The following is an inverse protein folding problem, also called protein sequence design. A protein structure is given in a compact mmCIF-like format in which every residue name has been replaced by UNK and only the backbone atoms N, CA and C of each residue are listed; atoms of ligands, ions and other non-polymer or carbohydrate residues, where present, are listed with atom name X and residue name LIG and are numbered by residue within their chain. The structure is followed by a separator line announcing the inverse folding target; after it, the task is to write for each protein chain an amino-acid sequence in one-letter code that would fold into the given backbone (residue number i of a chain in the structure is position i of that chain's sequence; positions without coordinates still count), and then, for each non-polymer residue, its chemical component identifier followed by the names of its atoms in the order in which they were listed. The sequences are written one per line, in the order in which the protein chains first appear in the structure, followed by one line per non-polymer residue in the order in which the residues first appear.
data_IF_934494053354
#
_entry.id   IF_934494053354
#
_cell.length_a   1.000
_cell.length_b   1.000
_cell.length_c   1.000
_cell.angle_alpha   90.00
_cell.angle_beta   90.00
_cell.angle_gamma   90.00
#
_symmetry.space_group_name_H-M   'P 1'
#
loop_
_entity.id
_entity.type
_entity.pdbx_description
1 polymer ?
#
# COMPACT_ATOMS: atom_id res chain seq x y z
N UNK A 1 -20.55 3.57 -4.05
CA UNK A 1 -22.13 3.73 -4.21
C UNK A 1 -22.68 2.32 -5.06
N UNK A 2 -22.27 2.17 -5.87
CA UNK A 2 -22.97 0.79 -7.05
C UNK A 2 -21.92 -0.40 -6.33
N UNK A 3 -20.66 -0.11 -6.40
CA UNK A 3 -20.20 -1.44 -5.85
C UNK A 3 -20.29 -1.73 -4.43
N UNK A 4 -20.32 -0.21 -3.46
CA UNK A 4 -20.66 -1.05 -1.97
C UNK A 4 -22.27 -1.86 -1.54
N UNK A 5 -23.39 -1.22 -2.57
CA UNK A 5 -24.56 -1.84 -3.19
C UNK A 5 -24.12 -3.39 -3.89
N UNK A 6 -23.66 -3.43 -4.45
CA UNK A 6 -23.43 -4.95 -4.94
C UNK A 6 -22.71 -5.87 -3.85
N UNK A 7 -21.96 -5.14 -2.88
CA UNK A 7 -21.00 -6.05 -2.20
C UNK A 7 -22.09 -6.17 -0.91
N UNK A 8 -22.64 -5.34 -0.32
CA UNK A 8 -23.81 -5.37 0.96
C UNK A 8 -24.64 -6.48 0.25
N UNK A 9 -25.05 -6.70 -1.01
CA UNK A 9 -25.95 -7.48 -1.60
C UNK A 9 -25.55 -9.15 -1.86
N UNK A 10 -24.25 -9.35 -2.02
CA UNK A 10 -23.75 -10.54 -2.76
C UNK A 10 -22.76 -10.75 -1.35
N UNK A 11 -22.36 -9.83 -0.23
CA UNK A 11 -22.00 -11.19 1.22
C UNK A 11 -22.89 -10.81 2.33
N UNK A 12 -23.90 -11.84 2.31
CA UNK A 12 -25.07 -11.48 3.58
C UNK A 12 -23.78 -12.37 4.27
N UNK A 13 -23.95 -11.96 6.06
CA UNK A 13 -24.04 -11.73 7.05
C UNK A 13 -23.38 -13.21 7.76
N UNK A 14 -22.52 -13.81 6.98
CA UNK A 14 -21.76 -14.81 7.60
C UNK A 14 -20.14 -14.77 7.15
N UNK A 15 -19.56 -15.71 7.98
CA UNK A 15 -18.17 -15.73 8.36
C UNK A 15 -17.35 -16.60 6.95
N UNK A 16 -17.35 -15.80 5.91
CA UNK A 16 -16.98 -16.63 4.59
C UNK A 16 -15.59 -15.61 3.79
N UNK A 17 -15.17 -14.49 4.73
CA UNK A 17 -13.96 -14.02 4.46
C UNK A 17 -12.65 -14.65 5.14
N UNK A 18 -11.30 -14.43 4.87
CA UNK A 18 -10.36 -14.76 5.52
C UNK A 18 -9.88 -14.28 7.04
N UNK A 19 -9.51 -15.00 8.14
CA UNK A 19 -9.61 -14.40 8.95
C UNK A 19 -8.37 -13.24 9.55
N UNK A 20 -8.50 -12.37 9.63
CA UNK A 20 -7.57 -11.46 9.85
C UNK A 20 -7.22 -11.48 11.56
N UNK A 21 -7.71 -11.23 12.38
CA UNK A 21 -7.89 -11.65 13.96
C UNK A 21 -8.57 -12.48 13.93
N UNK A 22 -8.81 -12.94 15.30
CA UNK A 22 -9.63 -14.19 16.14
C UNK A 22 -11.16 -13.59 16.07
N UNK A 23 -11.39 -11.95 15.80
CA UNK A 23 -12.88 -11.37 15.99
C UNK A 23 -13.28 -10.52 14.41
N UNK A 24 -12.51 -10.58 13.35
CA UNK A 24 -11.96 -9.56 12.58
C UNK A 24 -12.16 -11.12 11.16
N UNK A 25 -12.86 -10.73 10.24
CA UNK A 25 -12.57 -11.60 8.39
C UNK A 25 -12.30 -9.85 7.65
N UNK A 26 -11.55 -10.54 6.75
CA UNK A 26 -11.23 -9.80 5.34
C UNK A 26 -12.66 -10.56 3.83
N UNK A 27 -13.22 -9.72 3.78
CA UNK A 27 -14.27 -10.61 2.53
C UNK A 27 -13.83 -10.27 1.60
N UNK A 28 -13.47 -8.91 1.18
CA UNK A 28 -12.97 -8.69 0.00
C UNK A 28 -12.22 -7.53 0.09
N UNK A 29 -11.80 -6.91 -1.13
CA UNK A 29 -10.97 -5.55 -1.25
C UNK A 29 -11.16 -5.04 -2.29
N UNK A 30 -11.76 -3.75 -2.18
CA UNK A 30 -12.64 -3.27 -3.83
C UNK A 30 -11.89 -1.54 -3.72
N UNK A 31 -11.86 -1.19 -5.09
CA UNK A 31 -10.96 0.09 -5.72
C UNK A 31 -11.75 -0.13 -6.91
N UNK A 32 -12.09 1.21 -6.91
CA UNK A 32 -13.17 1.78 -8.22
C UNK A 32 -13.86 0.22 -9.04
N UNK A 33 -13.43 -0.14 -10.13
CA UNK A 33 -13.71 -1.08 -10.92
C UNK A 33 -13.42 -2.33 -10.44
N UNK A 34 -11.79 -2.31 -9.87
CA UNK A 34 -11.18 -3.66 -9.48
C UNK A 34 -11.76 -3.96 -7.67
N UNK A 35 -12.07 -5.14 -8.47
CA UNK A 35 -12.27 -6.23 -7.09
C UNK A 35 -11.97 -7.33 -6.86
N UNK A 36 -11.07 -7.54 -5.71
CA UNK A 36 -10.80 -8.44 -4.91
C UNK A 36 -11.41 -9.38 -4.00
N UNK A 37 -12.05 -10.64 -4.71
CA UNK A 37 -12.92 -11.60 -3.23
C UNK A 37 -11.81 -12.63 -2.24
N UNK A 38 -12.28 -12.75 -1.23
CA UNK A 38 -11.14 -13.52 -0.21
C UNK A 38 -11.99 -14.79 0.20
N UNK A 39 -11.36 -15.66 0.05
CA UNK A 39 -12.19 -16.87 1.09
C UNK A 39 -11.31 -18.26 1.30
N UNK A 40 -11.72 -18.79 2.47
CA UNK A 40 -10.98 -19.68 2.64
C UNK A 40 -11.18 -21.06 1.98
N UNK A 41 -12.59 -21.26 1.46
CA UNK A 41 -12.58 -22.50 0.99
C UNK A 41 -13.05 -22.29 -0.75
N UNK A 42 -12.84 -23.27 -1.52
CA UNK A 42 -13.41 -22.94 -3.34
C UNK A 42 -14.56 -22.58 -2.76
N UNK A 43 -15.34 -23.68 -2.50
CA UNK A 43 -16.70 -23.79 -2.38
C UNK A 43 -17.61 -22.08 -1.98
N UNK A 44 -16.77 -21.17 -1.02
CA UNK A 44 -17.03 -19.88 -0.75
C UNK A 44 -16.69 -19.28 -1.51
N UNK A 45 -15.32 -19.34 -2.14
CA UNK A 45 -14.86 -18.58 -3.63
C UNK A 45 -16.09 -19.02 -4.59
N UNK A 46 -16.68 -19.90 -5.58
CA UNK A 46 -17.26 -20.18 -6.00
C UNK A 46 -18.65 -19.39 -5.36
N UNK A 47 -19.38 -19.66 -4.56
CA UNK A 47 -20.67 -19.32 -3.88
C UNK A 47 -20.47 -17.06 -4.19
N UNK A 48 -19.67 -16.61 -3.64
CA UNK A 48 -19.50 -15.63 -3.66
C UNK A 48 -19.24 -14.96 -4.82
N UNK A 49 -18.69 -15.72 -5.75
CA UNK A 49 -18.58 -15.26 -6.89
C UNK A 49 -19.66 -15.45 -8.37
N UNK A 50 -20.15 -16.31 -7.59
CA UNK A 50 -21.58 -16.07 -8.33
C UNK A 50 -22.64 -15.77 -8.03
N UNK A 51 -22.44 -14.67 -6.43
CA UNK A 51 -23.63 -13.86 -5.88
C UNK A 51 -23.26 -12.75 -6.39
N UNK A 52 -21.77 -12.28 -6.66
CA UNK A 52 -21.11 -10.98 -7.28
C UNK A 52 -22.10 -10.90 -8.66
N UNK A 53 -21.63 -12.23 -9.10
CA UNK A 53 -22.17 -12.10 -10.72
C UNK A 53 -23.51 -11.66 -11.06
N UNK A 54 -24.34 -12.45 -10.27
CA UNK A 54 -26.23 -12.04 -9.97
C UNK A 54 -26.22 -10.73 -9.79
N UNK A 55 -25.69 -10.22 -8.70
CA UNK A 55 -25.85 -8.65 -7.95
C UNK A 55 -25.62 -7.83 -9.28
N UNK A 56 -23.91 -8.04 -9.91
CA UNK A 56 -23.72 -7.25 -11.05
C UNK A 56 -24.67 -6.92 -11.78
N UNK A 57 -25.35 -8.06 -12.53
CA UNK A 57 -25.76 -8.18 -13.94
C UNK A 57 -27.55 -7.54 -13.46
N UNK A 58 -28.34 -7.60 -12.29
CA UNK A 58 -28.87 -6.57 -11.69
C UNK A 58 -29.45 -5.17 -12.02
N UNK A 59 -28.03 -4.56 -11.41
CA UNK A 59 -27.49 -3.66 -11.87
C UNK A 59 -27.14 -3.45 -13.00
N UNK A 60 -27.08 -4.19 -14.09
CA UNK A 60 -26.46 -4.13 -15.69
C UNK A 60 -24.81 -4.04 -15.57
N UNK A 61 -24.07 -4.31 -14.77
CA UNK A 61 -23.35 -4.79 -15.26
C UNK A 61 -22.68 -5.66 -15.20
N UNK A 62 -22.00 -5.88 -16.58
CA UNK A 62 -20.62 -7.15 -16.86
C UNK A 62 -19.49 -7.43 -16.05
N UNK A 63 -19.49 -8.96 -15.69
CA UNK A 63 -18.07 -9.23 -15.16
C UNK A 63 -16.97 -9.33 -16.26
N UNK A 64 -15.82 -8.74 -16.08
CA UNK A 64 -14.76 -9.21 -17.41
C UNK A 64 -14.21 -10.48 -17.04
N UNK A 65 -14.48 -11.35 -17.47
CA UNK A 65 -14.53 -12.86 -17.46
C UNK A 65 -12.77 -13.19 -17.58
N UNK A 66 -12.58 -12.64 -19.28
CA UNK A 66 -11.07 -12.81 -19.31
C UNK A 66 -9.64 -11.53 -18.32
N UNK A 67 -10.47 -10.80 -17.42
CA UNK A 67 -9.62 -9.99 -16.57
C UNK A 67 -9.53 -10.78 -14.93
N UNK A 68 -10.96 -11.73 -14.92
CA UNK A 68 -11.06 -12.56 -13.66
C UNK A 68 -10.47 -13.46 -13.36
N UNK A 69 -9.37 -13.27 -12.63
CA UNK A 69 -8.14 -14.81 -12.41
C UNK A 69 -8.53 -14.90 -10.98
N UNK A 70 -8.19 -16.13 -10.73
CA UNK A 70 -7.81 -17.05 -9.19
C UNK A 70 -6.56 -17.22 -8.64
N UNK A 71 -6.08 -16.44 -7.76
CA UNK A 71 -4.88 -16.81 -7.17
C UNK A 71 -5.30 -17.59 -5.77
N UNK A 72 -4.74 -18.90 -6.02
CA UNK A 72 -4.60 -19.79 -4.95
C UNK A 72 -3.69 -19.25 -4.18
N UNK A 73 -3.51 -19.35 -2.88
CA UNK A 73 -2.46 -19.08 -1.67
C UNK A 73 -2.84 -20.67 -0.66
N UNK A 74 -1.25 -21.41 -0.64
CA UNK A 74 -0.91 -22.84 -0.28
C UNK A 74 -1.85 -23.37 0.45
N UNK A 75 -3.06 -23.82 -0.92
CA UNK A 75 -3.43 -24.83 -1.48
C UNK A 75 -3.43 -25.73 -2.37
N UNK A 76 -3.74 -26.66 -2.79
CA UNK A 76 -3.84 -27.95 -3.81
C UNK A 76 -4.58 -27.33 -5.02
N UNK A 77 -4.62 -27.82 -6.36
CA UNK A 77 -5.40 -27.63 -7.04
C UNK A 77 -6.73 -28.21 -6.64
N UNK A 78 -7.67 -27.91 -6.43
CA UNK A 78 -9.06 -28.12 -6.20
C UNK A 78 -9.88 -27.61 -7.62
N UNK A 79 -11.21 -27.99 -7.61
CA UNK A 79 -12.21 -28.03 -8.55
C UNK A 79 -11.99 -26.09 -9.24
N UNK A 80 -12.06 -25.95 -10.34
CA UNK A 80 -12.27 -24.41 -11.07
C UNK A 80 -13.10 -23.82 -10.29
N UNK A 81 -13.90 -22.54 -10.43
CA UNK A 81 -13.99 -21.20 -10.12
C UNK A 81 -14.27 -21.01 -11.48
N UNK A 82 -16.00 -21.01 -11.55
CA UNK A 82 -16.47 -20.62 -13.27
C UNK A 82 -17.33 -19.06 -12.79
N UNK A 83 -17.73 -18.59 -13.93
CA UNK A 83 -18.54 -17.12 -13.84
C UNK A 83 -19.53 -17.84 -15.11
N UNK A 84 -20.51 -17.93 -14.78
CA UNK A 84 -21.85 -17.96 -16.21
C UNK A 84 -21.29 -19.19 -16.82
N UNK A 85 -20.93 -20.37 -16.43
CA UNK A 85 -20.22 -21.45 -16.38
C UNK A 85 -19.07 -21.50 -17.24
N UNK A 86 -18.27 -20.54 -17.34
CA UNK A 86 -16.76 -20.04 -18.12
C UNK A 86 -15.82 -20.16 -16.87
N UNK A 87 -15.06 -21.15 -17.00
CA UNK A 87 -13.56 -21.17 -16.04
C UNK A 87 -12.49 -19.93 -15.85
N UNK A 88 -12.71 -19.66 -14.79
CA UNK A 88 -11.69 -18.79 -14.19
C UNK A 88 -10.29 -19.18 -14.46
N UNK A 89 -9.46 -18.26 -14.77
CA UNK A 89 -7.91 -18.64 -15.14
C UNK A 89 -7.11 -18.67 -13.89
N UNK A 90 -6.60 -19.87 -13.64
CA UNK A 90 -5.53 -19.77 -11.92
C UNK A 90 -4.72 -19.47 -12.58
N UNK A 91 -4.07 -17.93 -11.62
CA UNK A 91 -2.50 -17.72 -12.14
C UNK A 91 -1.48 -18.35 -10.47
N UNK A 92 -0.19 -17.79 -10.72
CA UNK A 92 0.38 -18.04 -9.71
C UNK A 92 0.88 -16.47 -9.47
N UNK A 93 0.92 -15.50 -10.12
CA UNK A 93 0.78 -14.35 -9.83
C UNK A 93 -0.32 -13.52 -10.37
N UNK A 94 -0.67 -12.13 -9.65
CA UNK A 94 -1.72 -11.19 -9.98
C UNK A 94 -1.75 -9.63 -9.88
N UNK A 95 -1.87 -9.09 -10.13
CA UNK A 95 -1.29 -7.84 -10.42
C UNK A 95 -2.24 -6.65 -9.87
N UNK A 96 -2.90 -6.82 -8.67
CA UNK A 96 -3.58 -5.67 -8.09
C UNK A 96 -3.17 -4.32 -7.41
N UNK A 97 -3.63 -3.22 -8.22
CA UNK A 97 -3.46 -2.07 -7.95
C UNK A 97 -1.83 -1.94 -8.15
N UNK A 98 -1.59 -2.07 -9.29
CA UNK A 98 -0.24 -2.33 -9.71
C UNK A 98 0.99 -2.99 -9.06
N UNK A 99 0.51 -3.80 -7.91
CA UNK A 99 1.51 -4.20 -7.04
C UNK A 99 1.51 -5.79 -7.61
N UNK A 100 2.06 -6.72 -7.49
CA UNK A 100 2.25 -8.16 -7.95
C UNK A 100 2.15 -8.77 -6.18
N UNK A 101 0.95 -9.93 -6.07
CA UNK A 101 1.17 -10.82 -5.55
C UNK A 101 1.35 -12.08 -6.30
N UNK A 102 2.33 -12.86 -5.53
CA UNK A 102 2.30 -14.00 -5.52
C UNK A 102 2.13 -15.06 -5.02
N UNK A 103 1.66 -16.53 -5.30
CA UNK A 103 1.36 -17.88 -4.67
C UNK A 103 1.96 -17.55 -3.27
N UNK A 104 3.30 -17.56 -2.99
CA UNK A 104 3.95 -17.52 -1.55
C UNK A 104 3.59 -16.13 -0.94
N UNK A 105 3.12 -15.02 -1.21
CA UNK A 105 3.23 -14.22 -0.54
C UNK A 105 4.42 -13.34 -0.31
N UNK A 106 5.20 -13.53 -1.26
CA UNK A 106 6.24 -13.27 -1.31
C UNK A 106 6.72 -11.56 -1.96
N UNK A 107 7.69 -10.82 -2.06
CA UNK A 107 7.76 -9.35 -2.38
C UNK A 107 8.43 -9.38 -3.63
N UNK A 108 9.39 -10.34 -3.71
CA UNK A 108 10.39 -10.50 -4.57
C UNK A 108 10.07 -10.28 -6.44
N UNK A 109 8.98 -10.67 -6.69
CA UNK A 109 8.24 -10.35 -7.77
C UNK A 109 7.95 -8.82 -8.14
N UNK A 110 7.38 -8.32 -7.59
CA UNK A 110 6.98 -6.76 -7.07
C UNK A 110 8.12 -6.23 -7.28
N UNK A 111 9.01 -6.34 -6.27
CA UNK A 111 10.22 -5.61 -6.23
C UNK A 111 11.12 -5.55 -7.31
N UNK A 112 10.84 -6.50 -7.74
CA UNK A 112 11.71 -6.55 -8.98
C UNK A 112 11.42 -5.98 -10.30
N UNK A 113 9.38 -6.19 -11.07
CA UNK A 113 9.14 -5.25 -11.03
C UNK A 113 9.23 -4.03 -10.88
N UNK A 114 9.37 -3.36 -9.34
CA UNK A 114 9.42 -1.84 -9.32
C UNK A 114 10.97 -1.61 -9.40
N UNK A 115 11.84 -2.12 -9.60
CA UNK A 115 13.39 -2.00 -10.04
C UNK A 115 13.11 -1.73 -11.84
N UNK A 116 12.60 -2.75 -12.00
CA UNK A 116 12.51 -2.49 -13.76
C UNK A 116 11.65 -1.38 -14.11
N UNK A 117 10.72 -0.86 -13.14
CA UNK A 117 9.80 0.76 -14.16
C UNK A 117 11.06 1.76 -13.62
N UNK A 118 11.15 1.56 -11.94
CA UNK A 118 12.29 2.66 -11.73
C UNK A 118 13.81 2.88 -12.80
N UNK A 119 14.63 1.94 -13.31
CA UNK A 119 15.17 1.62 -14.65
C UNK A 119 14.89 2.36 -15.34
N UNK A 120 13.19 1.99 -16.14
CA UNK A 120 13.49 2.56 -17.20
C UNK A 120 12.92 4.00 -17.10
N UNK A 121 12.76 4.67 -15.90
CA UNK A 121 12.44 5.87 -15.74
C UNK A 121 13.68 6.58 -15.50
N UNK A 122 14.28 5.80 -14.29
CA UNK A 122 16.13 7.04 -14.82
C UNK A 122 16.66 6.87 -15.75
N UNK A 123 16.57 5.60 -17.00
CA UNK A 123 17.33 5.83 -18.06
C UNK A 123 16.66 6.77 -19.35
N UNK A 124 15.29 7.16 -19.53
CA UNK A 124 14.41 7.87 -19.79
C UNK A 124 15.52 9.46 -19.71
N UNK A 125 15.69 9.55 -18.47
CA UNK A 125 16.15 11.47 -17.85
C UNK A 125 17.62 10.81 -17.99
N UNK A 126 18.58 9.82 -18.78
CA UNK A 126 19.95 10.33 -19.26
C UNK A 126 20.58 11.35 -19.59
N UNK A 127 19.69 12.48 -20.81
CA UNK A 127 20.54 13.73 -20.43
C UNK A 127 20.60 14.48 -19.11
N UNK A 128 19.89 14.41 -18.56
CA UNK A 128 19.97 15.09 -16.99
C UNK A 128 20.78 14.65 -16.09
N UNK A 129 21.24 13.35 -16.30
CA UNK A 129 22.35 13.27 -14.86
C UNK A 129 23.87 13.77 -15.98
N UNK A 130 23.51 13.47 -17.05
CA UNK A 130 24.90 14.23 -18.33
C UNK A 130 25.44 15.33 -17.78
N UNK A 131 23.62 16.36 -18.14
CA UNK A 131 24.08 18.09 -17.94
C UNK A 131 24.67 18.69 -16.55
N UNK A 132 26.01 19.63 -17.46
CA UNK A 132 26.56 20.39 -16.15
C UNK A 132 26.43 21.34 -15.51
N UNK A 133 25.25 21.83 -15.73
CA UNK A 133 24.77 23.33 -15.87
C UNK A 133 23.80 22.65 -14.41
N UNK A 134 23.62 21.44 -14.31
CA UNK A 134 22.59 20.93 -13.15
C UNK A 134 23.41 20.49 -12.00
N UNK A 135 23.18 21.28 -10.70
CA UNK A 135 23.87 20.74 -9.45
C UNK A 135 23.22 19.48 -9.12
N UNK A 136 24.10 18.88 -8.46
CA UNK A 136 24.01 17.59 -7.89
C UNK A 136 22.84 17.25 -7.02
N UNK A 137 22.53 18.24 -6.23
CA UNK A 137 21.29 18.35 -5.61
C UNK A 137 20.22 18.26 -6.07
N UNK A 138 20.03 19.13 -7.35
CA UNK A 138 18.83 19.13 -7.97
C UNK A 138 18.73 18.05 -8.92
N UNK A 139 20.18 16.95 -9.39
CA UNK A 139 19.32 15.69 -9.84
C UNK A 139 19.07 15.02 -8.60
N UNK A 140 19.91 14.89 -7.97
CA UNK A 140 19.34 13.59 -6.77
C UNK A 140 17.84 13.65 -6.14
N UNK A 141 17.38 15.41 -6.14
CA UNK A 141 15.63 15.57 -6.12
C UNK A 141 14.92 15.33 -7.11
N UNK A 142 15.31 15.21 -8.46
CA UNK A 142 14.70 14.62 -9.55
C UNK A 142 14.95 13.34 -9.32
N UNK A 143 15.44 12.48 -9.16
CA UNK A 143 16.17 11.01 -8.65
C UNK A 143 15.29 10.93 -7.78
N UNK A 144 15.04 11.49 -6.64
CA UNK A 144 14.07 11.15 -5.37
C UNK A 144 12.22 11.50 -6.16
N UNK A 145 12.27 12.32 -6.90
CA UNK A 145 10.52 12.52 -7.75
C UNK A 145 10.25 11.87 -8.61
N UNK A 146 10.93 11.11 -9.63
CA UNK A 146 10.85 10.68 -11.05
C UNK A 146 11.05 9.05 -10.67
N UNK A 147 12.31 8.71 -9.93
CA UNK A 147 12.89 7.45 -10.16
C UNK A 147 12.50 6.72 -8.81
N UNK A 148 12.48 7.36 -7.88
CA UNK A 148 12.10 6.76 -5.67
C UNK A 148 10.63 6.40 -5.89
N UNK A 149 10.00 7.01 -6.82
CA UNK A 149 8.51 7.04 -6.45
C UNK A 149 8.12 5.71 -7.06
N UNK A 150 8.60 5.18 -8.24
CA UNK A 150 8.28 4.15 -8.95
C UNK A 150 8.87 2.86 -8.07
N UNK A 151 10.29 3.41 -7.73
CA UNK A 151 10.71 1.82 -7.01
C UNK A 151 10.20 1.75 -5.92
N UNK A 152 9.12 2.60 -4.83
CA UNK A 152 9.27 2.47 -3.48
C UNK A 152 7.56 3.02 -3.72
N UNK A 153 6.92 2.21 -5.18
CA UNK A 153 5.43 2.35 -4.82
C UNK A 153 4.84 1.05 -4.37
N UNK A 154 4.05 1.17 -3.09
CA UNK A 154 4.03 0.00 -2.48
C UNK A 154 4.62 -0.64 -1.50
N UNK A 155 6.12 -0.08 -1.24
CA UNK A 155 6.81 -0.56 -0.37
C UNK A 155 6.70 -0.92 0.91
N UNK A 156 5.20 -0.16 1.56
CA UNK A 156 4.50 -0.33 2.87
C UNK A 156 3.83 -1.53 2.95
N UNK A 157 3.37 -2.36 1.81
CA UNK A 157 2.82 -3.79 2.18
C UNK A 157 4.29 -4.95 1.94
N UNK A 158 5.17 -4.70 1.49
CA UNK A 158 6.29 -5.59 1.23
C UNK A 158 6.64 -6.10 2.79
N UNK A 159 6.81 -7.71 2.94
CA UNK A 159 8.01 -8.34 3.59
C UNK A 159 9.21 -7.55 3.12
N UNK A 160 9.76 -6.87 4.22
CA UNK A 160 11.53 -6.77 4.63
C UNK A 160 11.83 -7.70 4.72
N UNK A 161 12.65 -8.15 3.48
CA UNK A 161 13.41 -9.19 3.96
C UNK A 161 14.61 -8.43 3.64
N UNK A 162 16.17 -8.85 4.65
CA UNK A 162 17.31 -8.36 4.23
C UNK A 162 17.79 -8.80 2.56
N UNK A 163 17.75 -9.39 2.05
CA UNK A 163 17.76 -9.68 0.70
C UNK A 163 17.49 -9.17 -0.04
N UNK A 164 15.63 -8.78 -0.26
CA UNK A 164 14.76 -7.10 -0.57
C UNK A 164 15.70 -6.24 -0.51
N UNK A 165 15.78 -5.65 0.90
CA UNK A 165 16.51 -3.86 1.02
C UNK A 165 17.60 -3.96 0.22
N UNK A 166 18.82 -5.17 0.24
CA UNK A 166 19.40 -5.55 -0.27
C UNK A 166 19.78 -5.09 -1.76
N UNK A 167 18.84 -5.94 -2.80
CA UNK A 167 18.12 -5.79 -3.92
C UNK A 167 17.97 -3.91 -4.60
N UNK A 168 16.96 -3.69 -3.64
CA UNK A 168 17.02 -1.75 -3.67
C UNK A 168 17.99 -1.13 -2.99
N UNK A 169 18.66 -1.27 -2.37
CA UNK A 169 19.30 -0.28 -1.71
C UNK A 169 21.16 -0.77 -2.56
N UNK A 170 21.57 -1.26 -3.52
CA UNK A 170 22.10 -1.61 -4.65
C UNK A 170 21.65 -1.16 -5.77
N UNK A 171 20.39 -0.73 -6.22
CA UNK A 171 20.00 0.03 -7.42
C UNK A 171 20.04 1.30 -6.85
N UNK A 172 19.64 1.76 -5.68
CA UNK A 172 19.65 3.20 -4.97
C UNK A 172 21.09 3.93 -6.11
N UNK A 173 21.95 2.59 -4.99
CA UNK A 173 23.72 3.33 -4.94
C UNK A 173 24.19 2.98 -6.15
N UNK A 174 23.51 2.15 -6.93
CA UNK A 174 24.15 2.11 -8.52
C UNK A 174 23.48 4.05 -8.99
N UNK A 175 22.23 4.14 -9.03
CA UNK A 175 21.83 5.53 -9.36
C UNK A 175 22.97 6.37 -8.96
N UNK A 176 23.32 6.85 -7.62
CA UNK A 176 23.72 7.73 -6.90
C UNK A 176 25.24 7.84 -7.21
N UNK A 177 25.70 6.86 -7.23
CA UNK A 177 26.82 6.79 -8.31
C UNK A 177 27.11 7.13 -9.47
N UNK A 178 26.14 7.21 -10.54
CA UNK A 178 26.35 7.66 -11.82
C UNK A 178 25.87 9.49 -11.54
N UNK A 179 25.75 9.76 -10.79
CA UNK A 179 24.77 10.94 -10.77
C UNK A 179 25.89 11.56 -10.16
N UNK A 180 26.72 11.26 -8.90
CA UNK A 180 27.79 12.12 -8.68
C UNK A 180 29.26 11.71 -9.11
N UNK A 181 28.86 11.31 -10.74
CA UNK A 181 29.97 10.88 -11.69
C UNK A 181 31.28 10.24 -10.64
N UNK A 182 31.35 8.98 -10.21
CA UNK A 182 31.98 8.70 -9.51
C UNK A 182 32.19 7.82 -10.77
N UNK A 183 33.56 7.64 -10.74
CA UNK A 183 34.31 6.55 -12.13
C UNK A 183 35.35 5.76 -11.56
N UNK A 184 35.72 4.96 -11.79
CA UNK A 184 36.78 3.49 -11.83
C UNK A 184 37.74 4.59 -12.09
N UNK A 185 39.07 4.40 -11.39
CA UNK A 185 38.92 3.92 -9.85
C UNK A 185 39.01 4.29 -8.81
N UNK A 186 37.95 5.47 -8.53
CA UNK A 186 37.60 5.81 -7.53
C UNK A 186 36.87 5.09 -6.90
N UNK A 187 36.86 5.14 -5.28
CA UNK A 187 35.60 4.80 -4.12
C UNK A 187 35.40 5.21 -3.66
N UNK A 188 34.02 5.05 -3.04
CA UNK A 188 33.64 5.69 -2.25
C UNK A 188 32.51 4.99 -1.33
N UNK A 189 32.68 5.02 0.37
CA UNK A 189 31.79 4.21 0.99
C UNK A 189 30.58 4.65 0.91
N UNK A 190 29.92 3.26 1.74
CA UNK A 190 27.99 3.92 1.22
C UNK A 190 27.65 5.12 2.34
N UNK A 191 28.23 4.90 3.14
CA UNK A 191 27.97 6.17 4.24
C UNK A 191 28.09 7.17 3.77
N UNK A 192 29.43 7.87 3.18
CA UNK A 192 29.79 8.98 2.51
C UNK A 192 28.93 9.32 1.21
N UNK A 193 28.77 8.92 0.75
CA UNK A 193 28.02 8.11 -0.43
C UNK A 193 26.70 8.96 -0.10
N UNK A 194 25.82 8.40 0.64
CA UNK A 194 24.55 8.88 1.25
C UNK A 194 24.83 10.69 1.93
N UNK A 195 25.58 10.42 2.87
CA UNK A 195 26.00 12.06 3.28
C UNK A 195 25.88 13.33 1.93
N UNK A 196 26.97 12.44 1.29
CA UNK A 196 27.11 13.57 -0.23
C UNK A 196 25.82 13.66 -1.00
N UNK A 197 24.81 12.76 -1.04
CA UNK A 197 23.43 13.03 -1.60
C UNK A 197 22.33 12.96 -0.71
N UNK A 198 22.57 13.32 0.60
CA UNK A 198 21.20 13.84 2.07
C UNK A 198 20.39 12.62 1.89
N UNK A 199 20.96 11.12 1.74
CA UNK A 199 19.76 10.10 1.17
C UNK A 199 19.98 9.03 2.59
N UNK A 200 18.88 8.30 2.62
CA UNK A 200 18.57 7.63 3.93
C UNK A 200 18.93 5.93 3.62
N UNK A 201 19.45 5.36 3.90
CA UNK A 201 19.46 4.36 3.66
C UNK A 201 17.73 3.27 3.38
N UNK A 202 17.92 2.14 1.90
CA UNK A 202 16.50 2.02 2.12
C UNK A 202 15.73 1.49 2.80
N UNK A 203 16.07 0.61 3.61
CA UNK A 203 15.59 0.04 5.02
C UNK A 203 14.64 0.90 5.86
N UNK A 204 15.38 2.46 6.13
CA UNK A 204 14.82 2.96 6.93
C UNK A 204 13.72 4.01 6.19
N UNK A 205 13.89 4.09 4.47
CA UNK A 205 13.28 5.06 3.63
C UNK A 205 11.87 4.65 3.79
N UNK A 206 11.68 2.64 3.96
CA UNK A 206 10.51 2.01 3.61
C UNK A 206 10.13 2.15 5.01
N UNK A 207 10.80 1.60 5.93
CA UNK A 207 10.23 1.98 7.31
C UNK A 207 9.29 3.26 7.77
N UNK A 208 10.34 4.38 7.45
CA UNK A 208 9.01 5.76 7.30
C UNK A 208 7.61 5.91 6.52
N UNK A 209 7.92 5.08 5.63
CA UNK A 209 6.67 5.11 4.56
C UNK A 209 5.37 4.50 5.26
N UNK A 210 6.68 2.97 5.97
CA UNK A 210 4.89 2.52 6.45
C UNK A 210 4.75 2.51 7.61
N UNK A 211 5.25 3.27 8.54
CA UNK A 211 4.69 4.22 9.63
C UNK A 211 3.96 5.84 9.30
N UNK A 212 3.74 6.23 8.45
CA UNK A 212 3.42 7.04 7.71
C UNK A 212 1.74 6.79 7.28
N UNK A 213 2.02 5.69 6.22
CA UNK A 213 0.72 5.16 6.62
C UNK A 213 -0.05 4.45 7.43
N UNK A 214 0.47 3.77 8.50
CA UNK A 214 -0.40 3.39 9.90
C UNK A 214 -0.65 4.54 10.42
N UNK A 215 0.22 5.63 10.44
CA UNK A 215 -0.56 6.84 11.58
C UNK A 215 -1.89 7.31 10.74
N UNK A 216 -1.64 7.17 9.53
CA UNK A 216 -2.96 8.15 8.95
C UNK A 216 -4.07 6.77 9.10
N UNK A 217 -3.92 5.82 9.16
CA UNK A 217 -4.69 4.71 9.23
C UNK A 217 -5.78 4.22 10.68
N UNK A 218 -4.98 4.40 11.63
CA UNK A 218 -5.67 4.56 12.79
C UNK A 218 -7.06 5.30 13.13
N UNK A 219 -7.99 4.35 13.68
CA UNK A 219 -9.29 5.03 13.98
C UNK A 219 -9.74 5.54 15.22
N UNK A 220 -10.10 6.58 15.06
CA UNK A 220 -10.40 7.09 16.11
C UNK A 220 -11.72 7.36 17.04
N UNK A 221 -12.63 6.45 16.37
CA UNK A 221 -13.42 6.17 17.30
C UNK A 221 -12.91 4.15 18.54
N UNK A 222 -12.41 3.59 17.48
CA UNK A 222 -11.69 2.94 18.76
C UNK A 222 -10.47 3.52 19.66
N UNK A 223 -9.73 4.00 19.36
CA UNK A 223 -8.44 4.67 19.99
C UNK A 223 -9.52 5.64 21.15
N UNK A 224 -10.63 6.49 21.28
CA UNK A 224 -11.27 6.51 22.06
C UNK A 224 -11.74 5.67 23.29
N UNK A 225 -12.18 4.63 22.62
CA UNK A 225 -12.05 3.10 23.21
C UNK A 225 -11.03 3.10 24.18
N UNK A 226 -10.43 2.87 23.80
CA UNK A 226 -9.22 2.26 24.27
C UNK A 226 -8.39 3.44 25.04
N UNK A 227 -8.41 4.17 24.64
CA UNK A 227 -8.13 5.57 25.91
C UNK A 227 -8.48 5.26 27.32
N UNK A 228 -9.62 4.80 27.45
CA UNK A 228 -10.93 4.65 28.53
C UNK A 228 -10.60 3.42 28.96
N UNK A 229 -10.43 2.37 28.31
CA UNK A 229 -10.11 1.32 28.38
C UNK A 229 -8.73 1.34 29.15
N UNK A 230 -7.58 1.70 28.87
CA UNK A 230 -6.38 1.64 29.41
C UNK A 230 -6.30 2.55 30.71
N UNK A 231 -7.66 2.99 31.19
CA UNK A 231 -8.02 3.85 32.64
C UNK A 231 -7.92 5.23 32.48
N UNK A 232 -7.63 6.10 31.26
CA UNK A 232 -7.84 7.60 30.80
C UNK A 232 -8.71 8.11 31.21
N UNK A 233 -8.81 8.81 32.28
CA UNK A 233 -10.11 9.97 32.86
C UNK A 233 -10.73 10.44 31.44
N UNK A 234 -12.26 10.19 31.75
CA UNK A 234 -12.86 10.74 31.04
C UNK A 234 -13.19 12.49 30.22
N UNK A 235 -12.63 12.88 30.89
CA UNK A 235 -12.50 14.15 31.01
C UNK A 235 -11.29 14.89 29.99
N UNK A 236 -10.07 14.10 30.31
CA UNK A 236 -8.55 14.01 29.18
C UNK A 236 -8.92 12.94 28.00
N UNK A 237 -9.70 12.39 27.79
CA UNK A 237 -10.49 11.81 26.47
C UNK A 237 -11.27 13.02 26.13
N UNK A 238 -12.01 13.43 26.34
CA UNK A 238 -12.73 14.71 25.67
C UNK A 238 -11.88 15.84 25.31
N UNK A 239 -10.90 16.51 26.53
CA UNK A 239 -10.38 17.06 25.81
C UNK A 239 -9.42 16.79 24.52
N UNK A 240 -8.82 15.07 24.44
CA UNK A 240 -8.04 14.86 23.11
C UNK A 240 -8.91 14.91 22.37
N UNK A 241 -10.05 14.37 22.35
CA UNK A 241 -10.87 14.18 21.41
C UNK A 241 -11.28 15.55 20.56
N UNK A 242 -11.65 16.36 21.11
CA UNK A 242 -11.94 17.96 20.99
C UNK A 242 -10.46 18.77 20.22
N UNK A 243 -9.43 18.03 20.60
CA UNK A 243 -8.27 18.33 19.70
C UNK A 243 -8.45 17.72 18.76
N UNK A 244 -9.19 16.81 18.20
CA UNK A 244 -9.05 15.86 16.71
C UNK A 244 -10.37 16.31 16.02
N UNK A 245 -11.43 16.33 16.49
CA UNK A 245 -12.99 16.53 15.82
C UNK A 245 -12.56 18.07 15.43
N UNK A 246 -13.93 18.36 13.81
CA UNK A 246 -13.78 19.32 13.15
C UNK A 246 -12.79 19.84 12.64
N UNK A 247 -11.69 19.08 12.07
CA UNK A 247 -10.59 18.70 11.00
C UNK A 247 -11.11 19.05 10.00
N UNK A 248 -11.14 19.92 8.88
CA UNK A 248 -11.56 20.03 7.77
C UNK A 248 -10.44 20.00 7.15
N UNK A 249 -10.20 19.08 5.93
CA UNK A 249 -8.94 19.30 4.75
C UNK A 249 -9.62 19.86 3.54
N UNK A 250 -8.53 20.62 3.33
CA UNK A 250 -8.99 21.39 1.55
C UNK A 250 -7.93 21.19 0.49
N UNK A 251 -8.37 20.65 -0.65
CA UNK A 251 -7.14 20.21 -1.43
C UNK A 251 -7.61 21.76 -2.66
N UNK A 252 -6.10 22.07 -2.62
CA UNK A 252 -5.52 23.32 -3.65
C UNK A 252 -5.40 22.32 -5.02
N UNK A 253 -5.88 22.40 -6.13
CA UNK A 253 -5.99 22.06 -6.97
C UNK A 253 -5.59 22.89 -8.49
N UNK A 254 -4.15 23.31 -8.84
CA UNK A 254 -4.36 24.58 -10.23
C UNK A 254 -4.92 25.67 -9.50
N UNK A 255 -4.46 26.15 -8.22
CA UNK A 255 -4.67 27.23 -7.73
C UNK A 255 -6.04 27.58 -7.27
N UNK A 256 -6.86 26.71 -7.57
CA UNK A 256 -8.14 26.43 -6.89
C UNK A 256 -8.48 25.71 -5.37
N UNK A 257 -8.65 26.15 -4.79
CA UNK A 257 -8.94 25.75 -2.94
C UNK A 257 -10.81 24.70 -3.75
N UNK A 258 -10.45 23.18 -3.61
CA UNK A 258 -11.40 22.96 -3.77
C UNK A 258 -12.32 22.73 -1.98
N UNK A 259 -13.79 21.95 -2.45
CA UNK A 259 -14.53 21.51 -1.22
C UNK A 259 -14.03 21.15 -0.05
N UNK A 260 -14.35 21.53 1.31
CA UNK A 260 -14.19 21.03 2.46
C UNK A 260 -13.95 19.76 2.66
N UNK A 261 -13.52 18.76 3.13
CA UNK A 261 -14.13 16.99 3.66
C UNK A 261 -13.44 17.05 5.24
N UNK A 262 -14.31 16.71 6.42
CA UNK A 262 -13.64 16.25 7.09
C UNK A 262 -12.85 15.41 7.59
N UNK A 263 -11.84 15.45 8.45
CA UNK A 263 -10.87 14.14 8.43
C UNK A 263 -11.32 13.46 9.55
N UNK A 264 -12.01 12.30 9.25
CA UNK A 264 -12.15 11.43 10.04
C UNK A 264 -11.23 9.78 10.83
N UNK A 265 -9.98 10.05 10.46
CA UNK A 265 -9.46 8.87 10.46
C UNK A 265 -7.79 9.25 10.79
N UNK A 266 -7.36 8.60 11.32
CA UNK A 266 -5.33 8.95 11.67
C UNK A 266 -5.42 9.89 12.93
N UNK A 267 -3.87 9.52 13.48
CA UNK A 267 -3.55 10.71 14.46
C UNK A 267 -2.90 11.52 13.64
N UNK A 268 -2.13 12.56 14.68
CA UNK A 268 -2.26 14.11 13.87
C UNK A 268 -0.28 13.88 13.76
N UNK A 269 0.33 14.15 12.55
CA UNK A 269 1.60 13.71 11.44
C UNK A 269 2.34 15.28 12.60
N UNK A 270 3.13 15.04 13.34
CA UNK A 270 4.36 15.93 14.06
C UNK A 270 3.59 16.81 15.58
N UNK A 271 2.39 15.90 15.51
CA UNK A 271 1.85 16.52 16.84
C UNK A 271 2.78 15.40 18.07
N UNK A 272 3.10 16.38 19.09
CA UNK A 272 4.11 15.53 20.43
C UNK A 272 2.83 14.40 20.72
N UNK A 273 1.48 14.69 20.81
CA UNK A 273 0.46 13.43 21.57
C UNK A 273 0.09 12.52 20.67
N UNK A 274 0.29 12.42 19.01
CA UNK A 274 0.13 11.26 18.03
C UNK A 274 1.06 9.85 18.40
N UNK A 275 2.44 9.93 19.01
CA UNK A 275 3.30 8.93 18.86
C UNK A 275 2.53 7.78 20.27
N UNK A 276 1.83 9.00 21.31
CA UNK A 276 1.72 8.01 22.33
C UNK A 276 0.25 7.59 22.15
N UNK A 277 -0.78 8.08 21.64
CA UNK A 277 -1.57 8.06 20.96
C UNK A 277 -1.69 6.11 20.34
N UNK A 278 -0.75 6.63 19.18
CA UNK A 278 -0.30 5.41 18.37
C UNK A 278 0.30 4.24 19.23
N UNK A 279 0.67 4.33 19.62
CA UNK A 279 1.61 2.85 20.42
C UNK A 279 0.59 2.30 21.75
N UNK A 280 -0.59 3.75 21.84
CA UNK A 280 -2.04 2.62 22.57
C UNK A 280 -2.89 1.53 21.74
N UNK A 281 -2.49 2.13 20.34
CA UNK A 281 -3.43 1.73 19.82
C UNK A 281 -2.53 -0.19 18.50
N UNK A 282 -1.13 0.28 18.82
CA UNK A 282 -0.53 -1.19 18.87
C UNK A 282 -0.37 -2.10 19.65
N UNK A 283 -0.09 -1.47 20.91
CA UNK A 283 0.26 -2.51 22.26
C UNK A 283 -1.21 -2.93 22.63
N UNK A 284 -2.81 -2.71 22.12
CA UNK A 284 -3.88 -3.26 22.10
C UNK A 284 -3.62 -4.46 21.55
N UNK A 285 -3.05 -3.93 19.91
CA UNK A 285 -3.22 -5.32 18.52
C UNK A 285 -2.03 -6.48 19.10
N UNK A 286 -1.23 -6.18 19.72
CA UNK A 286 -0.12 -7.03 19.97
C UNK A 286 -0.75 -7.93 20.86
#
# INVERSE_FOLDING_TARGET
MVIDWIMKTSTPEGKRGIHWTSRMQLDDLDFVDDLALLSQSQQQMQEKTTSVAAASAAVGFNIHKGKSKILRYNTAYTNPVTIDGEDLEDVKTFTYLGSIIDEYGGSDADVKARIGKARAAYLQLKNIWNLKQLSTNTKVSIFNINVKTFLLYGAETWRTTKAIIHKIQVFINGCLHKILQIRWPDTISNNLLWERTNQIPAKEEIRKKRWKKAFDSVDRITLWKLLRYYGVPQKIVSIIRNSYDGLNCKIMHGGQLKDSFEVKIGVRQGCLLSPFLFLLVIDWIM
#
